data_IF_591420465032
#
_entry.id   IF_591420465032
#
_cell.length_a   1.000
_cell.length_b   1.000
_cell.length_c   1.000
_cell.angle_alpha   90.00
_cell.angle_beta   90.00
_cell.angle_gamma   90.00
#
_symmetry.space_group_name_H-M   'P 1'
#
loop_
_entity.id
_entity.type
_entity.pdbx_description
1 polymer ?
#
# COMPACT_ATOMS: atom_id res chain seq x y z
N UNK A 1 -14.24 -11.99 -6.73
CA UNK A 1 -12.75 -12.22 -6.54
C UNK A 1 -12.14 -10.88 -7.38
N UNK A 2 -13.28 -10.50 -8.34
CA UNK A 2 -12.58 -9.03 -9.16
C UNK A 2 -12.36 -7.66 -8.44
N UNK A 3 -13.74 -7.38 -7.91
CA UNK A 3 -13.39 -6.01 -6.76
C UNK A 3 -13.00 -6.15 -5.72
N UNK A 4 -12.40 -7.37 -4.71
CA UNK A 4 -11.17 -7.39 -3.91
C UNK A 4 -9.89 -6.91 -4.81
N UNK A 5 -9.74 -7.47 -5.93
CA UNK A 5 -8.15 -7.71 -6.43
C UNK A 5 -8.30 -6.13 -6.76
N UNK A 6 -9.35 -5.65 -7.23
CA UNK A 6 -8.89 -4.12 -7.87
C UNK A 6 -8.96 -3.14 -6.35
N UNK A 7 -9.72 -3.63 -5.38
CA UNK A 7 -9.50 -2.62 -4.14
C UNK A 7 -8.66 -2.95 -3.07
N UNK A 8 -9.34 -3.50 -2.46
CA UNK A 8 -8.17 -4.06 -0.81
C UNK A 8 -6.61 -4.67 -0.99
N UNK A 9 -6.89 -5.28 -2.14
CA UNK A 9 -5.59 -6.12 -2.35
C UNK A 9 -4.36 -4.98 -2.96
N UNK A 10 -5.20 -4.38 -3.98
CA UNK A 10 -4.21 -3.83 -4.73
C UNK A 10 -3.89 -2.19 -3.37
N UNK A 11 -4.82 -1.85 -2.19
CA UNK A 11 -4.00 -0.71 -1.16
C UNK A 11 -3.36 -1.65 -0.46
N UNK A 12 -3.16 -2.95 -0.40
CA UNK A 12 -2.89 -3.68 0.83
C UNK A 12 -1.04 -3.55 0.15
N UNK A 13 -0.86 -3.56 -0.70
CA UNK A 13 0.42 -3.99 -1.90
C UNK A 13 1.30 -2.56 -2.20
N UNK A 14 0.11 -1.72 -2.43
CA UNK A 14 0.98 -0.51 -3.19
C UNK A 14 0.91 0.37 -2.15
N UNK A 15 0.25 0.91 -1.03
CA UNK A 15 -0.26 2.05 -0.31
C UNK A 15 0.87 1.87 0.97
N UNK A 16 1.55 0.60 1.05
CA UNK A 16 2.99 1.01 2.17
C UNK A 16 4.30 1.07 1.06
N UNK A 17 4.12 0.87 0.05
CA UNK A 17 5.84 1.15 -0.74
C UNK A 17 6.83 1.87 -0.51
N UNK A 18 6.13 3.48 -0.15
CA UNK A 18 6.66 4.02 -0.06
C UNK A 18 7.51 4.10 1.83
N UNK A 19 6.77 3.47 2.48
CA UNK A 19 6.62 3.57 4.31
C UNK A 19 7.91 2.66 4.28
N UNK A 20 7.65 1.30 3.53
CA UNK A 20 8.71 0.19 3.50
C UNK A 20 10.18 0.25 2.95
N UNK A 21 9.86 0.85 1.63
CA UNK A 21 11.30 1.09 0.38
C UNK A 21 12.19 2.64 0.80
N UNK A 22 11.11 3.53 1.27
CA UNK A 22 12.11 4.49 1.62
C UNK A 22 13.57 4.76 2.34
N UNK A 23 13.39 3.68 3.22
CA UNK A 23 14.96 3.29 3.71
C UNK A 23 15.21 2.03 3.35
N UNK A 24 16.12 2.33 2.25
CA UNK A 24 17.02 1.49 1.27
C UNK A 24 17.73 0.24 1.45
N UNK A 25 18.66 0.28 2.56
CA UNK A 25 18.88 -1.20 2.95
C UNK A 25 17.56 -2.02 3.64
N UNK A 26 16.18 -1.86 4.09
CA UNK A 26 15.38 -2.26 4.37
C UNK A 26 14.58 -2.94 2.71
N UNK A 27 14.43 -2.73 1.22
CA UNK A 27 14.29 -2.90 0.52
C UNK A 27 15.26 -2.37 -0.81
N UNK A 28 16.37 -2.63 -1.16
CA UNK A 28 16.81 -2.14 -1.77
C UNK A 28 16.19 -2.98 -3.71
N UNK A 29 16.46 -2.03 -4.45
CA UNK A 29 15.56 -2.40 -5.64
C UNK A 29 16.46 -3.51 -6.69
N UNK A 30 17.77 -3.24 -6.08
CA UNK A 30 18.99 -4.09 -6.81
C UNK A 30 20.06 -4.00 -5.97
N UNK A 31 20.79 -5.14 -6.45
CA UNK A 31 21.86 -5.31 -5.75
C UNK A 31 23.40 -5.47 -6.77
N UNK A 32 24.40 -4.60 -6.20
CA UNK A 32 25.45 -4.38 -7.14
C UNK A 32 26.61 -5.79 -7.17
N UNK A 33 26.52 -6.62 -6.23
CA UNK A 33 27.36 -7.65 -5.54
C UNK A 33 26.83 -9.02 -5.21
N UNK A 34 27.32 -10.19 -5.93
CA UNK A 34 26.69 -11.24 -6.11
C UNK A 34 26.54 -11.86 -4.55
N UNK A 35 25.80 -12.98 -3.85
CA UNK A 35 25.31 -13.35 -2.97
C UNK A 35 26.97 -13.89 -2.53
N UNK A 36 27.31 -13.34 -0.77
CA UNK A 36 28.65 -14.52 -0.66
C UNK A 36 28.65 -15.78 -0.13
N UNK A 37 29.73 -16.54 -0.66
CA UNK A 37 29.80 -17.83 -0.80
C UNK A 37 30.54 -18.55 0.81
N UNK A 38 30.44 -17.36 1.80
CA UNK A 38 31.17 -17.74 2.55
C UNK A 38 30.70 -17.02 4.01
N UNK A 39 30.65 -17.57 5.26
CA UNK A 39 30.09 -17.12 6.42
C UNK A 39 31.42 -15.67 6.82
N UNK A 40 32.62 -15.82 6.52
CA UNK A 40 33.12 -14.97 6.94
C UNK A 40 33.54 -14.11 5.93
N UNK A 41 33.33 -13.21 5.49
CA UNK A 41 33.71 -12.03 4.56
C UNK A 41 32.65 -10.50 4.54
N UNK A 42 31.66 -10.51 5.29
CA UNK A 42 30.57 -9.82 4.96
C UNK A 42 31.39 -8.69 5.82
N UNK A 43 31.76 -7.55 5.68
CA UNK A 43 32.25 -6.13 6.08
C UNK A 43 31.16 -4.80 5.95
N UNK A 44 31.03 -3.86 6.24
CA UNK A 44 30.57 -2.86 6.97
C UNK A 44 30.94 -2.24 5.25
N UNK A 45 31.93 -2.38 4.66
CA UNK A 45 32.22 -1.68 2.98
C UNK A 45 32.19 -2.32 2.46
N UNK A 46 32.09 -3.58 2.61
CA UNK A 46 31.22 -4.94 1.09
C UNK A 46 29.88 -4.42 1.63
N UNK A 47 29.27 -4.38 2.32
CA UNK A 47 27.42 -4.25 2.78
C UNK A 47 27.21 -2.99 1.86
N UNK A 48 28.00 -1.30 2.11
CA UNK A 48 27.70 -0.52 1.10
C UNK A 48 28.03 -0.53 -0.08
N UNK A 49 29.12 -1.41 -0.34
CA UNK A 49 29.49 -1.90 -1.70
C UNK A 49 28.52 -2.16 -2.43
N UNK A 50 27.45 -3.30 -1.56
CA UNK A 50 26.74 -4.24 -2.67
C UNK A 50 25.89 -3.55 -2.78
N UNK A 51 25.24 -2.34 -1.81
CA UNK A 51 23.74 -2.09 -2.09
C UNK A 51 23.78 -0.77 -3.14
N UNK A 52 22.43 -0.50 -3.61
CA UNK A 52 22.62 0.34 -4.74
C UNK A 52 22.74 1.79 -4.64
N UNK A 53 23.81 2.13 -5.70
CA UNK A 53 24.49 3.70 -5.91
C UNK A 53 23.35 4.54 -5.45
N UNK A 54 23.32 6.04 -5.29
CA UNK A 54 22.36 7.07 -5.04
C UNK A 54 21.50 7.35 -6.26
N UNK A 55 22.04 7.12 -7.29
CA UNK A 55 21.11 7.53 -8.49
C UNK A 55 20.22 6.21 -8.81
N UNK A 56 20.31 5.18 -8.69
CA UNK A 56 19.49 3.80 -8.57
C UNK A 56 18.34 3.81 -7.01
N UNK A 57 18.61 4.48 -6.21
CA UNK A 57 18.16 4.35 -5.27
C UNK A 57 17.04 5.58 -5.34
N UNK A 58 17.71 7.34 -5.63
CA UNK A 58 16.74 8.42 -6.45
C UNK A 58 15.82 7.84 -7.09
N UNK A 59 16.54 7.08 -7.98
CA UNK A 59 15.07 6.55 -9.08
C UNK A 59 13.75 5.83 -8.63
N UNK A 60 14.10 4.73 -7.53
CA UNK A 60 13.24 4.35 -7.32
C UNK A 60 12.08 4.90 -6.14
N UNK A 61 13.30 5.73 -5.12
CA UNK A 61 12.45 6.63 -4.23
C UNK A 61 11.41 7.80 -5.25
N UNK A 62 11.63 8.23 -6.28
CA UNK A 62 10.89 8.86 -6.94
C UNK A 62 9.85 7.76 -7.56
N UNK A 63 9.70 7.21 -7.85
CA UNK A 63 8.65 6.07 -8.68
C UNK A 63 7.50 5.61 -7.38
N UNK A 64 8.23 5.21 -6.10
CA UNK A 64 7.75 4.94 -4.80
C UNK A 64 6.62 6.03 -4.42
N UNK A 65 7.18 7.75 -4.66
CA UNK A 65 6.76 8.33 -4.06
C UNK A 65 5.40 8.80 -4.77
N UNK A 66 5.40 8.68 -6.31
CA UNK A 66 4.19 8.67 -7.16
C UNK A 66 3.13 7.83 -7.06
N UNK A 67 3.34 6.31 -6.67
CA UNK A 67 2.68 5.19 -6.74
C UNK A 67 1.66 4.95 -5.31
N UNK A 68 2.86 5.63 -4.35
CA UNK A 68 2.43 5.64 -2.87
C UNK A 68 1.09 6.57 -2.39
N UNK A 69 1.32 7.35 -3.04
CA UNK A 69 0.82 8.60 -3.08
C UNK A 69 -0.42 9.06 -4.08
N UNK A 70 -1.44 8.32 -3.94
CA UNK A 70 -2.56 8.69 -5.09
C UNK A 70 -2.81 10.62 -5.30
N UNK A 71 -2.55 10.80 -6.04
CA UNK A 71 -2.91 12.51 -6.57
C UNK A 71 -4.59 12.67 -6.73
N UNK A 72 -5.09 13.25 -6.84
CA UNK A 72 -6.62 13.45 -7.14
C UNK A 72 -7.75 13.61 -6.12
N UNK A 73 -8.76 13.30 -6.44
CA UNK A 73 -10.02 13.15 -5.57
C UNK A 73 -10.45 11.51 -5.34
N UNK A 74 -10.03 11.52 -3.67
CA UNK A 74 -9.93 9.87 -3.64
C UNK A 74 -11.49 9.46 -3.72
N UNK A 75 -11.68 8.25 -4.41
CA UNK A 75 -12.66 6.92 -4.32
C UNK A 75 -13.27 6.06 -3.02
N UNK A 76 -12.76 6.27 -1.82
CA UNK A 76 -12.97 5.09 -0.80
C UNK A 76 -14.15 3.75 -1.50
N UNK A 77 -13.63 2.53 -0.83
CA UNK A 77 -14.19 1.51 -1.36
C UNK A 77 -15.73 1.93 -0.81
N UNK A 78 -16.79 1.66 -2.18
CA UNK A 78 -18.23 1.54 -1.81
C UNK A 78 -18.80 3.35 -1.59
N UNK A 79 -17.77 3.77 -2.61
CA UNK A 79 -18.61 5.53 -2.58
C UNK A 79 -18.69 5.20 -3.94
N UNK A 80 -20.37 5.50 -4.20
CA UNK A 80 -20.13 5.12 -6.08
C UNK A 80 -21.29 6.49 -6.29
N UNK A 81 -20.47 8.11 -6.64
CA UNK A 81 -21.39 8.67 -7.05
C UNK A 81 -21.60 8.72 -8.37
N UNK A 82 -21.68 7.79 -9.56
CA UNK A 82 -22.61 7.45 -10.17
C UNK A 82 -23.32 6.39 -10.28
N UNK A 83 -24.89 6.83 -10.02
CA UNK A 83 -25.87 5.83 -9.72
C UNK A 83 -26.10 5.08 -11.04
N UNK A 84 -25.42 4.05 -11.27
CA UNK A 84 -25.34 3.42 -12.00
C UNK A 84 -27.13 1.95 -11.31
N UNK A 85 -27.20 1.78 -10.20
CA UNK A 85 -28.02 1.14 -9.81
C UNK A 85 -29.61 2.33 -9.25
N UNK A 86 -30.86 2.04 -10.12
CA UNK A 86 -31.44 3.27 -9.52
C UNK A 86 -32.62 2.36 -8.45
N UNK A 87 -32.65 1.22 -9.05
CA UNK A 87 -33.44 -0.02 -8.10
C UNK A 87 -33.31 0.65 -6.43
N UNK A 88 -34.45 0.17 -5.64
CA UNK A 88 -34.12 -0.06 -3.79
C UNK A 88 -33.46 -0.87 -3.49
N UNK A 89 -33.45 -2.25 -4.36
CA UNK A 89 -33.08 -3.25 -3.60
C UNK A 89 -31.40 -3.18 -3.57
N UNK A 90 -30.59 -2.91 -4.38
CA UNK A 90 -29.18 -2.14 -4.55
C UNK A 90 -28.78 -1.30 -4.11
N UNK A 91 -29.56 -0.21 -3.90
CA UNK A 91 -28.87 1.12 -2.65
C UNK A 91 -29.32 0.34 -1.07
N UNK A 92 -30.04 -0.36 -0.93
CA UNK A 92 -30.15 -0.92 -0.16
C UNK A 92 -29.34 -1.86 0.73
N UNK A 93 -28.76 -2.38 -0.52
CA UNK A 93 -27.75 -3.53 -0.18
C UNK A 93 -26.37 -2.59 -0.47
N UNK A 94 -26.24 -1.76 -0.89
CA UNK A 94 -25.17 -0.49 -1.07
C UNK A 94 -24.92 0.02 0.14
N UNK A 95 -26.52 0.73 0.83
CA UNK A 95 -25.99 1.69 2.12
C UNK A 95 -25.52 0.08 3.55
N UNK A 96 -26.23 -1.36 3.22
CA UNK A 96 -25.61 -2.21 3.85
C UNK A 96 -24.10 -2.52 4.13
N UNK A 97 -23.20 -2.53 2.56
CA UNK A 97 -22.18 -2.84 2.23
C UNK A 97 -21.12 -1.57 3.29
N UNK A 98 -21.70 -0.16 3.25
CA UNK A 98 -21.01 1.07 3.25
C UNK A 98 -20.88 1.03 5.05
N UNK A 99 -22.10 0.74 5.70
CA UNK A 99 -22.39 0.54 7.14
C UNK A 99 -21.18 -0.37 7.44
N UNK A 100 -21.04 -1.82 7.06
CA UNK A 100 -20.24 -3.08 7.76
C UNK A 100 -18.88 -2.59 7.07
N UNK A 101 -18.67 -1.37 6.08
CA UNK A 101 -16.90 -0.87 5.99
C UNK A 101 -16.45 -0.02 7.07
N UNK A 102 -17.91 0.87 7.29
CA UNK A 102 -17.21 1.89 8.35
C UNK A 102 -17.55 1.14 9.53
N UNK A 103 -18.27 0.00 10.09
CA UNK A 103 -17.81 -0.39 11.35
C UNK A 103 -16.53 -1.17 11.23
N UNK A 104 -15.73 -1.81 10.11
CA UNK A 104 -14.11 -2.27 9.61
C UNK A 104 -13.26 -1.15 10.31
N UNK A 105 -13.52 -0.06 9.33
CA UNK A 105 -12.22 0.88 9.78
C UNK A 105 -12.35 1.49 11.19
N UNK A 106 -13.81 1.46 11.91
CA UNK A 106 -13.64 1.64 13.00
C UNK A 106 -12.67 0.74 13.96
N UNK A 107 -12.64 -0.42 13.76
CA UNK A 107 -12.36 -1.46 14.44
C UNK A 107 -10.66 -1.76 14.42
N UNK A 108 -10.55 -1.20 12.83
CA UNK A 108 -8.73 -0.85 12.54
C UNK A 108 -8.27 0.04 12.97
N UNK A 109 -9.16 1.22 12.73
CA UNK A 109 -8.51 2.61 13.97
C UNK A 109 -8.22 2.31 15.56
N UNK A 110 -8.94 1.40 15.82
CA UNK A 110 -8.93 1.04 17.60
C UNK A 110 -8.25 0.33 17.32
N UNK A 111 -7.61 -0.63 16.98
CA UNK A 111 -6.75 -2.09 16.83
C UNK A 111 -4.98 -1.05 16.56
N UNK A 112 -5.19 -0.11 15.52
CA UNK A 112 -4.06 0.92 15.14
C UNK A 112 -3.74 1.11 16.22
N UNK A 113 -4.62 2.35 17.30
CA UNK A 113 -4.35 3.39 18.41
C UNK A 113 -3.27 2.38 19.56
N UNK A 114 -3.35 1.19 19.72
CA UNK A 114 -2.85 0.40 20.42
C UNK A 114 -1.11 -0.07 20.16
N UNK A 115 -0.82 -0.23 18.67
CA UNK A 115 0.55 -0.22 17.92
C UNK A 115 1.21 0.32 17.86
N UNK A 116 2.27 -0.01 18.22
CA UNK A 116 3.71 0.84 18.19
C UNK A 116 4.09 1.34 16.58
N UNK A 117 3.62 0.33 15.38
CA UNK A 117 3.72 0.40 14.35
C UNK A 117 2.02 0.13 14.08
N UNK A 118 1.21 0.78 13.56
CA UNK A 118 0.17 0.65 12.76
C UNK A 118 -0.13 0.46 11.28
N UNK A 119 -0.85 -0.70 11.00
CA UNK A 119 -1.27 -1.03 9.21
C UNK A 119 -2.59 -0.31 9.47
N UNK A 120 -2.26 0.53 8.51
CA UNK A 120 -3.26 1.19 7.31
C UNK A 120 -3.77 1.03 6.34
N UNK A 121 -3.05 0.20 5.50
CA UNK A 121 -3.62 -0.01 4.91
C UNK A 121 -4.38 -0.39 4.07
N UNK A 122 -5.25 -1.42 5.17
CA UNK A 122 -6.63 -2.11 4.32
C UNK A 122 -7.50 -1.60 5.45
N UNK A 123 -7.80 -0.67 6.01
CA UNK A 123 -8.57 0.52 6.37
C UNK A 123 -9.46 0.66 5.71
N UNK A 124 -10.94 0.38 5.19
CA UNK A 124 -12.04 0.67 4.32
C UNK A 124 -11.98 2.15 3.69
N UNK A 125 -11.44 3.38 4.74
CA UNK A 125 -11.36 4.63 4.53
C UNK A 125 -10.26 4.91 3.17
N UNK A 126 -8.84 4.18 3.42
CA UNK A 126 -8.02 4.22 2.40
C UNK A 126 -7.68 3.33 1.87
N UNK A 127 -8.99 2.27 1.42
CA UNK A 127 -8.71 1.37 -0.12
C UNK A 127 -9.59 2.15 -1.15
N UNK A 128 -9.09 2.71 -1.95
CA UNK A 128 -10.07 2.89 -3.34
C UNK A 128 -10.87 1.82 -3.69
N UNK A 129 -11.69 2.58 -4.95
CA UNK A 129 -12.74 1.28 -5.60
C UNK A 129 -12.49 0.48 -6.63
N UNK A 130 -10.85 0.94 -6.90
CA UNK A 130 -10.30 0.88 -8.51
C UNK A 130 -8.68 0.87 -8.45
N UNK A 131 -7.98 0.17 -8.89
CA UNK A 131 -6.81 1.05 -9.50
C UNK A 131 -6.72 1.67 -10.33
N UNK A 132 -6.41 2.97 -9.97
CA UNK A 132 -5.98 3.90 -10.64
C UNK A 132 -4.76 4.88 -10.76
N UNK A 133 -3.89 4.02 -10.10
CA UNK A 133 -2.26 4.48 -10.15
C UNK A 133 -1.43 3.47 -10.52
#
# INVERSE_FOLDING_TARGET
MIIFRCSAQHAAVNSGQYDFYSWMPNAPGTMRCPPPRTKAGATAESFLATLPCPAATGALLALLSVVSYEAGERRPLGSYPEEHFTEEAPRRLLGAFQRRLARISRRVQRRNAALPLPYPYLDPAAIENSIAI
#
